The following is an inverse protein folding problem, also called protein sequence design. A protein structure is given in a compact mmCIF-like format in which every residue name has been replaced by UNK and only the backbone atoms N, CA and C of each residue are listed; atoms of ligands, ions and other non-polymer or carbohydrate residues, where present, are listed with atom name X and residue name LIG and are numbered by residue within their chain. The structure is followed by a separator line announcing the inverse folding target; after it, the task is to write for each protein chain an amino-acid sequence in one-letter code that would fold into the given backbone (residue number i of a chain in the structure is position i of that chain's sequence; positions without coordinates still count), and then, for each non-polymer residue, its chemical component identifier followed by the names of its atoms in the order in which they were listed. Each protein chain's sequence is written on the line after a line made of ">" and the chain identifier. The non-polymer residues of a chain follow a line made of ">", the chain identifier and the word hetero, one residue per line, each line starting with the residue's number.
data_IF_181093081896
#
_entry.id   IF_181093081896
#
_cell.length_a   1.000
_cell.length_b   1.000
_cell.length_c   1.000
_cell.angle_alpha   90.00
_cell.angle_beta   90.00
_cell.angle_gamma   90.00
#
_symmetry.space_group_name_H-M   'P 1'
#
loop_
_entity.id
_entity.type
_entity.pdbx_description
1 polymer ?
#
# COMPACT_ATOMS: atom_id res chain seq x y z
N UNK A 1 2.77 16.90 7.76
CA UNK A 1 3.46 15.68 7.82
C UNK A 1 4.46 15.79 6.24
N UNK A 2 5.79 16.06 6.83
CA UNK A 2 6.51 16.02 5.41
C UNK A 2 7.02 14.39 5.13
N UNK A 3 6.75 14.35 4.06
CA UNK A 3 7.11 13.01 3.07
C UNK A 3 8.24 12.91 2.53
N UNK A 4 8.53 11.74 2.47
CA UNK A 4 10.27 11.86 1.97
C UNK A 4 10.30 10.85 0.60
N UNK A 5 11.09 11.20 -0.26
CA UNK A 5 10.93 10.41 -1.94
C UNK A 5 11.70 9.19 -1.10
N UNK A 6 10.96 7.91 -1.55
CA UNK A 6 11.01 6.72 -1.55
C UNK A 6 11.01 5.75 -3.34
N UNK A 7 12.51 5.54 -3.41
CA UNK A 7 12.48 4.71 -4.83
C UNK A 7 11.46 3.40 -4.44
N UNK A 8 10.99 2.69 -5.08
CA UNK A 8 10.35 0.79 -4.28
C UNK A 8 10.04 0.54 -6.20
N UNK A 9 10.62 -0.29 -6.28
CA UNK A 9 9.77 -1.41 -7.56
C UNK A 9 9.06 -2.38 -7.28
N UNK A 10 7.74 -2.35 -7.83
CA UNK A 10 6.15 -2.92 -7.83
C UNK A 10 6.65 -3.61 -9.07
N UNK A 11 6.16 -4.65 -8.91
CA UNK A 11 5.37 -5.61 -10.07
C UNK A 11 4.41 -4.62 -10.96
N UNK A 12 4.56 -5.00 -11.74
CA UNK A 12 3.37 -4.65 -12.79
C UNK A 12 1.98 -4.47 -12.45
N UNK A 13 1.63 -5.32 -12.20
CA UNK A 13 0.04 -6.02 -11.80
C UNK A 13 -0.28 -5.13 -10.23
N UNK A 14 0.94 -5.41 -9.59
CA UNK A 14 0.77 -4.15 -8.05
C UNK A 14 0.72 -2.92 -8.70
N UNK A 15 1.27 -2.13 -9.59
CA UNK A 15 1.14 -0.93 -9.88
C UNK A 15 -0.06 -0.74 -11.03
N UNK A 16 -0.73 -1.49 -11.48
CA UNK A 16 -1.80 -1.37 -12.51
C UNK A 16 -2.77 -1.22 -11.36
N UNK A 17 -2.58 -2.42 -10.02
CA UNK A 17 -4.10 -2.69 -9.44
C UNK A 17 -4.03 -0.97 -8.16
N UNK A 18 -2.67 -0.62 -7.83
CA UNK A 18 -3.21 0.15 -7.50
C UNK A 18 -3.45 1.54 -7.70
N UNK A 19 -3.38 2.00 -9.15
CA UNK A 19 -3.93 3.27 -9.81
C UNK A 19 -5.48 2.82 -10.10
N UNK A 20 -5.75 1.57 -10.59
CA UNK A 20 -7.18 1.71 -11.07
C UNK A 20 -7.70 1.51 -9.44
N UNK A 21 -7.30 1.01 -7.84
CA UNK A 21 -8.13 1.27 -6.86
C UNK A 21 -8.01 3.08 -6.15
N UNK A 22 -6.98 3.75 -6.58
CA UNK A 22 -6.86 5.17 -6.24
C UNK A 22 -7.90 5.70 -7.15
N UNK A 23 -7.98 5.38 -8.50
CA UNK A 23 -9.24 6.09 -9.12
C UNK A 23 -10.37 5.73 -9.00
N UNK A 24 -10.36 4.87 -8.11
CA UNK A 24 -11.59 4.18 -7.73
C UNK A 24 -12.40 5.43 -6.70
N UNK A 25 -11.32 4.87 -5.89
CA UNK A 25 -11.66 5.85 -4.49
C UNK A 25 -11.92 6.82 -4.84
N UNK A 26 -11.06 7.67 -5.43
CA UNK A 26 -11.21 8.79 -5.80
C UNK A 26 -12.64 9.02 -6.40
N UNK A 27 -13.02 8.76 -7.08
CA UNK A 27 -14.44 9.10 -7.71
C UNK A 27 -15.55 8.65 -6.92
N UNK A 28 -15.40 7.33 -5.62
CA UNK A 28 -16.35 7.47 -4.87
C UNK A 28 -16.30 8.37 -3.54
N UNK A 29 -15.02 9.25 -3.28
CA UNK A 29 -15.51 10.10 -2.43
C UNK A 29 -15.89 11.47 -2.59
N UNK A 30 -16.63 11.79 -1.32
CA UNK A 30 -17.51 13.04 -1.16
C UNK A 30 -16.70 14.41 -1.40
N UNK A 31 -17.31 15.56 -1.89
CA UNK A 31 -16.99 16.78 -2.23
C UNK A 31 -15.90 16.74 -0.89
N UNK A 32 -14.87 17.52 -1.33
CA UNK A 32 -13.90 18.45 -0.49
C UNK A 32 -12.93 17.34 0.06
N UNK A 33 -12.66 16.07 -0.20
CA UNK A 33 -11.90 14.32 0.18
C UNK A 33 -10.58 15.09 -0.17
N UNK A 34 -9.24 14.37 0.35
CA UNK A 34 -7.77 14.79 0.07
C UNK A 34 -8.34 13.80 -1.63
N UNK A 35 -6.46 14.28 -2.69
CA UNK A 35 -6.44 13.47 -3.32
C UNK A 35 -5.69 11.98 -3.10
N UNK A 36 -6.69 10.61 -3.47
CA UNK A 36 -5.81 9.65 -3.09
C UNK A 36 -4.70 8.96 -4.12
N UNK A 37 -3.93 8.45 -4.23
CA UNK A 37 -3.08 8.44 -5.31
C UNK A 37 -3.21 6.96 -4.55
N UNK A 38 -1.64 6.54 -5.75
CA UNK A 38 -0.71 4.55 -5.27
C UNK A 38 -0.01 4.97 -4.02
N UNK A 39 0.81 6.30 -3.81
CA UNK A 39 1.34 6.77 -2.60
C UNK A 39 0.91 6.50 -1.87
N UNK A 40 -0.47 6.88 -1.64
CA UNK A 40 -1.53 7.40 -0.48
C UNK A 40 -1.84 5.54 -0.12
N UNK A 41 -1.88 4.95 -1.00
CA UNK A 41 -2.19 3.45 -0.77
C UNK A 41 -1.11 2.41 -0.64
N UNK A 42 -0.11 3.34 -0.85
CA UNK A 42 1.38 2.22 -0.36
C UNK A 42 1.90 2.88 1.20
N UNK A 43 1.39 4.26 1.28
CA UNK A 43 1.86 4.43 2.99
C UNK A 43 0.54 3.49 3.53
N UNK A 44 -0.79 3.36 3.55
CA UNK A 44 -1.67 2.49 4.33
C UNK A 44 -1.16 0.83 4.29
N UNK A 45 -0.76 0.53 3.16
CA UNK A 45 -0.35 -0.81 3.07
C UNK A 45 1.14 -0.83 4.38
N UNK A 46 2.19 0.40 4.13
CA UNK A 46 3.08 0.08 4.89
C UNK A 46 2.66 0.39 6.49
N UNK A 47 1.60 1.06 7.31
CA UNK A 47 1.13 0.86 8.32
C UNK A 47 0.49 -0.13 8.85
N UNK A 48 -0.14 -0.84 7.83
CA UNK A 48 -0.88 -2.19 7.96
C UNK A 48 0.04 -3.47 7.98
N UNK A 49 1.61 -3.24 7.72
CA UNK A 49 2.37 -4.04 7.75
C UNK A 49 3.23 -3.88 8.90
N UNK A 50 3.52 -2.72 9.18
CA UNK A 50 4.35 -2.57 10.46
C UNK A 50 3.58 -3.07 11.70
N UNK A 51 2.00 -2.42 11.59
CA UNK A 51 1.19 -2.66 12.99
C UNK A 51 0.88 -4.41 13.18
N UNK A 52 1.40 -5.27 12.32
CA UNK A 52 1.69 -6.42 12.23
C UNK A 52 3.29 -7.08 12.25
N UNK A 53 4.38 -6.14 12.20
CA UNK A 53 5.51 -6.98 12.19
C UNK A 53 6.30 -7.80 13.27
N UNK A 54 5.66 -7.77 14.14
CA UNK A 54 6.18 -8.81 15.07
C UNK A 54 5.26 -10.29 14.65
N UNK A 55 5.01 -10.76 13.81
CA UNK A 55 4.31 -11.64 12.76
C UNK A 55 5.41 -11.96 11.78
N UNK A 56 5.69 -11.00 11.20
CA UNK A 56 6.72 -11.16 10.35
C UNK A 56 7.66 -12.00 10.51
N UNK A 57 7.68 -13.49 9.47
CA UNK A 57 8.45 -14.73 10.02
C UNK A 57 8.66 -15.62 8.47
N UNK A 58 10.09 -15.65 8.40
CA UNK A 58 9.82 -16.59 6.81
C UNK A 58 11.28 -15.51 6.58
N UNK A 59 12.13 -16.16 5.21
CA UNK A 59 13.20 -15.96 4.30
C UNK A 59 13.26 -15.14 3.41
N UNK A 60 12.20 -15.65 2.56
CA UNK A 60 11.83 -14.53 1.27
C UNK A 60 9.76 -13.97 1.39
N UNK A 61 10.03 -13.19 0.39
CA UNK A 61 8.69 -12.63 -0.05
C UNK A 61 7.46 -13.24 0.02
N UNK A 62 7.19 -14.51 -0.42
CA UNK A 62 6.35 -15.34 -0.17
C UNK A 62 5.74 -15.68 1.50
N UNK A 63 6.90 -16.05 1.87
CA UNK A 63 6.61 -16.41 3.59
C UNK A 63 6.38 -15.10 4.15
N UNK A 64 7.31 -14.35 3.93
CA UNK A 64 6.68 -12.37 4.62
C UNK A 64 5.16 -12.49 4.87
N UNK A 65 4.63 -12.41 3.08
CA UNK A 65 3.46 -12.33 3.20
C UNK A 65 2.76 -13.22 3.55
N UNK A 66 2.55 -14.20 3.56
CA UNK A 66 2.00 -15.22 4.01
C UNK A 66 2.04 -15.17 5.79
N UNK A 67 3.52 -14.64 6.41
CA UNK A 67 3.50 -14.74 7.92
C UNK A 67 2.16 -13.55 8.46
N UNK A 68 2.02 -12.17 7.60
CA UNK A 68 0.80 -11.46 8.16
C UNK A 68 -0.30 -10.91 7.42
N UNK A 69 -0.24 -12.26 6.62
CA UNK A 69 -1.35 -12.44 5.72
C UNK A 69 -3.30 -13.52 6.67
N UNK A 70 -4.12 -13.29 6.46
CA UNK A 70 -5.17 -13.42 7.44
C UNK A 70 -5.26 -14.62 6.74
#
# INVERSE_FOLDING_TARGET
>A
MRLERKEARLRADQYSKLTEHARRLSRAKAEGGDRITENTLIRVAIDLLLDRADLLAGSDEAELRNSVSL
#
